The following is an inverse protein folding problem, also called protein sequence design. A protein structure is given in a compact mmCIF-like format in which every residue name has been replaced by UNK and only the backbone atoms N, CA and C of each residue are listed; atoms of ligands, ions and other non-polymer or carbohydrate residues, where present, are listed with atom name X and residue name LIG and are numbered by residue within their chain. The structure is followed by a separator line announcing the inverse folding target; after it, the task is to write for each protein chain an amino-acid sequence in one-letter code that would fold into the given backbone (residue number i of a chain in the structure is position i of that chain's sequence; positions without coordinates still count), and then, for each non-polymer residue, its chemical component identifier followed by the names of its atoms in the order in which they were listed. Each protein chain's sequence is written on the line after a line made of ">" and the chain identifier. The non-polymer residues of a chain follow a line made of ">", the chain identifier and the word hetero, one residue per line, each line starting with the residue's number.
data_IF_329312782494
#
_entry.id   IF_329312782494
#
_cell.length_a   1.000
_cell.length_b   1.000
_cell.length_c   1.000
_cell.angle_alpha   90.00
_cell.angle_beta   90.00
_cell.angle_gamma   90.00
#
_symmetry.space_group_name_H-M   'P 1'
#
loop_
_entity.id
_entity.type
_entity.pdbx_description
1 polymer ?
#
# COMPACT_ATOMS: atom_id res chain seq x y z
N UNK A 1 25.91 15.35 -17.69
CA UNK A 1 24.50 14.99 -17.98
C UNK A 1 24.00 14.54 -17.21
N UNK A 2 24.21 13.56 -16.39
CA UNK A 2 23.63 12.98 -14.79
C UNK A 2 23.33 13.71 -14.03
N UNK A 3 24.22 14.80 -13.54
CA UNK A 3 24.20 15.94 -12.44
C UNK A 3 22.76 16.61 -13.16
N UNK A 4 22.57 16.73 -14.41
CA UNK A 4 21.96 18.01 -14.84
C UNK A 4 20.16 17.41 -14.86
N UNK A 5 20.69 16.42 -14.81
CA UNK A 5 18.70 15.38 -14.84
C UNK A 5 18.46 15.63 -13.90
N UNK A 6 19.53 15.10 -12.49
CA UNK A 6 19.20 14.56 -11.21
C UNK A 6 18.93 16.12 -10.64
N UNK A 7 19.47 17.22 -10.53
CA UNK A 7 19.35 18.96 -10.47
C UNK A 7 17.86 19.45 -11.05
N UNK A 8 17.33 19.03 -11.89
CA UNK A 8 15.78 19.00 -11.97
C UNK A 8 15.04 18.37 -11.39
N UNK A 9 15.41 16.98 -11.16
CA UNK A 9 14.41 16.45 -10.13
C UNK A 9 14.36 16.69 -9.40
N UNK A 10 15.31 17.45 -8.52
CA UNK A 10 15.36 17.65 -6.79
C UNK A 10 14.69 18.62 -6.48
N UNK A 11 14.87 19.53 -7.47
CA UNK A 11 14.11 21.02 -7.55
C UNK A 11 13.19 21.14 -6.91
N UNK A 12 12.02 20.44 -8.05
CA UNK A 12 10.46 19.92 -7.78
C UNK A 12 10.08 19.04 -7.27
N UNK A 13 10.87 17.97 -6.37
CA UNK A 13 10.62 17.12 -5.22
C UNK A 13 10.83 18.14 -3.82
N UNK A 14 11.50 18.74 -3.36
CA UNK A 14 11.66 19.55 -2.27
C UNK A 14 10.64 20.41 -2.08
N UNK A 15 9.74 20.69 -3.06
CA UNK A 15 9.03 22.21 -3.22
C UNK A 15 7.44 20.96 -2.75
N UNK A 16 7.62 20.07 -3.24
CA UNK A 16 6.19 18.68 -2.79
C UNK A 16 6.52 18.40 -1.94
N UNK A 17 7.50 18.61 -1.12
CA UNK A 17 7.78 17.36 0.44
C UNK A 17 7.46 18.72 1.33
N UNK A 18 7.93 19.79 1.05
CA UNK A 18 7.66 20.53 2.38
C UNK A 18 6.87 21.16 2.50
N UNK A 19 5.82 21.60 1.22
CA UNK A 19 4.09 21.43 1.52
C UNK A 19 3.39 20.50 1.84
N UNK A 20 3.89 19.18 2.00
CA UNK A 20 3.06 18.04 2.38
C UNK A 20 3.42 17.54 4.57
N UNK A 21 4.30 18.08 4.45
CA UNK A 21 4.94 17.95 5.67
C UNK A 21 3.83 18.66 6.72
N UNK A 22 4.14 20.34 5.88
CA UNK A 22 3.17 21.35 6.80
C UNK A 22 1.48 21.21 6.70
N UNK A 23 1.06 20.33 5.56
CA UNK A 23 -0.25 19.75 5.54
C UNK A 23 -0.34 18.48 6.56
N UNK A 24 0.70 17.84 6.40
CA UNK A 24 0.29 16.77 7.55
C UNK A 24 0.46 16.93 9.16
N UNK A 25 0.77 18.18 9.58
CA UNK A 25 1.20 18.73 10.67
C UNK A 25 0.04 19.57 11.27
N UNK A 26 -0.42 20.16 10.65
CA UNK A 26 -2.26 20.95 10.51
C UNK A 26 -2.98 19.62 10.85
N UNK A 27 -3.23 18.47 10.10
CA UNK A 27 -3.58 17.79 10.09
C UNK A 27 -4.02 17.12 11.69
N UNK A 28 -2.91 16.30 12.27
CA UNK A 28 -2.42 16.32 13.35
C UNK A 28 -2.84 17.09 14.73
N UNK A 29 -2.44 18.48 14.36
CA UNK A 29 -3.38 19.63 15.26
C UNK A 29 -4.65 19.45 15.52
N UNK A 30 -5.75 19.47 14.29
CA UNK A 30 -6.92 19.26 13.78
C UNK A 30 -7.55 18.15 14.30
N UNK A 31 -6.71 16.69 14.54
CA UNK A 31 -7.06 15.46 15.16
C UNK A 31 -7.26 15.26 16.69
N UNK A 32 -6.09 16.48 17.22
CA UNK A 32 -6.01 16.56 18.58
C UNK A 32 -6.79 17.24 19.49
N UNK A 33 -7.26 18.52 19.12
CA UNK A 33 -8.08 19.53 19.28
C UNK A 33 -9.40 18.42 19.07
N UNK A 34 -9.84 17.90 18.06
CA UNK A 34 -10.96 17.03 18.01
C UNK A 34 -11.00 16.15 19.13
N UNK A 35 -10.19 15.42 19.72
CA UNK A 35 -10.07 14.28 21.13
C UNK A 35 -10.09 14.81 22.09
N UNK A 36 -9.68 16.11 22.09
CA UNK A 36 -9.83 16.70 23.52
C UNK A 36 -11.40 17.79 23.70
N UNK A 37 -12.64 17.50 22.75
CA UNK A 37 -13.42 18.27 23.12
C UNK A 37 -14.84 17.53 22.54
N UNK A 38 -15.11 16.26 23.22
CA UNK A 38 -16.26 15.55 23.15
C UNK A 38 -16.62 14.71 24.48
N UNK A 39 -16.85 15.94 24.95
CA UNK A 39 -18.05 14.87 26.18
C UNK A 39 -19.66 15.81 26.14
N UNK A 40 -20.51 15.03 25.36
CA UNK A 40 -21.72 15.56 25.74
C UNK A 40 -22.56 15.36 24.44
N UNK A 41 -23.49 14.45 25.17
CA UNK A 41 -25.05 13.54 24.84
C UNK A 41 -25.90 13.70 23.35
N UNK A 42 -26.15 12.36 23.30
CA UNK A 42 -27.26 13.05 22.68
C UNK A 42 -27.83 11.85 20.97
N UNK A 43 -28.79 11.26 21.44
CA UNK A 43 -29.40 10.35 20.59
C UNK A 43 -29.93 10.77 19.29
N UNK A 44 -30.45 10.26 18.31
CA UNK A 44 -31.84 10.00 18.24
C UNK A 44 -31.76 10.23 16.40
N UNK A 45 -32.98 8.62 16.03
CA UNK A 45 -33.16 8.13 14.60
C UNK A 45 -33.90 9.27 13.42
N UNK A 46 -33.62 8.21 12.24
CA UNK A 46 -34.98 7.57 11.56
C UNK A 46 -34.10 7.28 10.11
N UNK A 47 -35.11 6.25 9.46
CA UNK A 47 -34.78 6.08 7.95
C UNK A 47 -35.22 7.19 6.80
N UNK A 48 -35.17 6.52 5.38
CA UNK A 48 -36.05 6.17 4.35
C UNK A 48 -35.51 6.01 3.59
N UNK A 49 -36.04 5.57 2.31
CA UNK A 49 -35.53 4.76 1.19
C UNK A 49 -35.35 5.80 -0.02
N UNK A 50 -34.82 6.19 -1.17
CA UNK A 50 -35.41 6.41 -2.39
C UNK A 50 -34.62 6.13 -3.48
N UNK A 51 -35.18 5.72 -4.49
CA UNK A 51 -34.30 4.77 -6.06
C UNK A 51 -34.49 5.60 -6.87
N UNK A 52 -33.99 5.43 -7.70
CA UNK A 52 -34.47 6.56 -9.18
C UNK A 52 -33.26 6.42 -10.50
N UNK A 53 -33.93 6.03 -11.64
CA UNK A 53 -33.28 5.12 -12.60
C UNK A 53 -33.02 6.74 -13.88
N UNK A 54 -31.92 6.32 -14.35
CA UNK A 54 -31.78 6.55 -15.93
C UNK A 54 -31.85 7.69 -16.78
N UNK A 55 -30.86 8.25 -17.94
CA UNK A 55 -30.89 8.24 -19.14
C UNK A 55 -29.84 9.83 -19.84
N UNK A 56 -28.94 9.53 -20.67
CA UNK A 56 -29.09 10.77 -21.01
C UNK A 56 -27.47 10.55 -22.42
N UNK A 57 -27.73 9.63 -22.95
CA UNK A 57 -26.79 9.79 -24.53
C UNK A 57 -27.61 10.48 -25.46
N UNK A 58 -27.27 11.51 -25.77
CA UNK A 58 -27.17 12.59 -27.15
C UNK A 58 -26.20 13.67 -27.65
N UNK A 59 -25.36 13.79 -26.71
CA UNK A 59 -24.74 15.16 -26.72
C UNK A 59 -23.60 15.09 -27.56
N UNK A 60 -22.87 13.78 -27.59
CA UNK A 60 -21.53 13.82 -28.14
C UNK A 60 -21.62 14.20 -29.55
N UNK A 61 -22.46 14.20 -30.34
CA UNK A 61 -22.28 13.75 -32.21
C UNK A 61 -22.40 15.08 -32.79
N UNK A 62 -22.62 15.78 -32.04
CA UNK A 62 -22.76 17.54 -32.87
C UNK A 62 -21.30 18.17 -33.20
N UNK A 63 -20.22 17.76 -31.32
CA UNK A 63 -19.33 18.64 -31.02
C UNK A 63 -18.04 18.27 -32.16
N UNK A 64 -18.45 17.09 -32.86
CA UNK A 64 -16.72 16.61 -33.82
C UNK A 64 -16.68 17.21 -34.79
N UNK A 65 -17.91 17.61 -35.98
CA UNK A 65 -18.16 18.27 -37.20
C UNK A 65 -17.92 19.68 -37.14
N UNK A 66 -17.88 20.21 -35.92
CA UNK A 66 -17.08 21.76 -35.94
C UNK A 66 -15.99 21.90 -35.89
N UNK A 67 -15.22 20.50 -35.34
CA UNK A 67 -13.43 20.55 -35.04
C UNK A 67 -12.85 20.76 -36.53
N UNK A 68 -13.65 20.01 -37.03
CA UNK A 68 -12.70 19.05 -38.47
C UNK A 68 -12.54 20.01 -39.18
N UNK A 69 -13.86 21.52 -39.78
CA UNK A 69 -13.44 22.41 -40.41
C UNK A 69 -12.65 23.56 -39.93
N UNK A 70 -12.26 23.72 -38.40
CA UNK A 70 -11.06 24.57 -38.14
C UNK A 70 -9.68 24.11 -38.64
N UNK A 71 -9.30 22.57 -38.59
CA UNK A 71 -8.10 22.38 -38.83
C UNK A 71 -7.65 22.62 -40.61
N UNK A 72 -8.61 22.70 -40.99
CA UNK A 72 -8.11 22.82 -42.65
C UNK A 72 -7.65 24.00 -43.41
N UNK A 73 -7.41 25.16 -42.42
CA UNK A 73 -7.33 26.57 -42.85
C UNK A 73 -6.25 26.59 -42.63
N UNK A 74 -5.38 26.43 -41.59
CA UNK A 74 -4.13 26.80 -41.25
C UNK A 74 -2.97 25.59 -42.02
N UNK A 75 -2.52 25.83 -43.41
CA UNK A 75 -1.46 25.28 -43.34
C UNK A 75 -1.28 26.20 -44.91
N UNK A 76 -0.54 27.24 -44.42
CA UNK A 76 0.41 27.96 -45.59
C UNK A 76 1.68 27.69 -44.52
N UNK A 77 2.93 27.53 -45.67
CA UNK A 77 4.49 27.74 -45.19
C UNK A 77 4.55 29.50 -45.61
N UNK A 78 4.98 30.16 -44.43
CA UNK A 78 5.64 30.99 -44.62
C UNK A 78 7.25 31.02 -44.40
N UNK A 79 8.30 30.85 -45.62
CA UNK A 79 9.63 31.10 -45.35
C UNK A 79 10.23 32.16 -44.44
N UNK A 80 10.34 31.89 -43.07
CA UNK A 80 11.42 32.91 -42.23
C UNK A 80 12.94 32.05 -42.33
N UNK A 81 13.83 32.94 -43.17
CA UNK A 81 14.71 32.51 -43.10
C UNK A 81 15.38 33.29 -41.85
N UNK A 82 15.32 32.56 -40.66
CA UNK A 82 15.96 32.92 -39.50
C UNK A 82 16.73 32.17 -38.89
N UNK A 83 18.82 32.60 -39.24
CA UNK A 83 19.81 32.57 -38.26
C UNK A 83 19.33 32.16 -36.75
N UNK A 84 18.87 30.66 -36.67
CA UNK A 84 18.83 30.11 -35.26
C UNK A 84 20.21 29.50 -34.85
N UNK A 85 21.10 30.60 -34.25
CA UNK A 85 22.00 30.42 -33.11
C UNK A 85 21.38 29.38 -32.52
N UNK A 86 22.18 28.09 -32.56
CA UNK A 86 22.34 26.53 -31.92
C UNK A 86 21.14 26.45 -30.71
N UNK A 87 20.06 25.96 -31.29
CA UNK A 87 19.12 25.14 -30.62
C UNK A 87 19.46 23.89 -30.47
N UNK A 88 20.31 23.38 -29.58
CA UNK A 88 20.88 21.58 -29.74
C UNK A 88 19.53 21.16 -29.83
N UNK A 89 19.10 20.42 -30.62
CA UNK A 89 18.30 19.37 -30.85
C UNK A 89 18.60 18.28 -29.96
N UNK A 90 18.11 18.46 -28.82
CA UNK A 90 18.34 17.24 -28.07
C UNK A 90 17.53 16.33 -28.63
N UNK A 91 18.23 15.31 -29.14
CA UNK A 91 17.46 14.20 -29.53
C UNK A 91 17.05 13.20 -28.37
N UNK A 92 16.22 12.29 -28.78
CA UNK A 92 15.70 11.17 -27.63
C UNK A 92 16.24 10.65 -27.94
N UNK A 93 17.13 10.37 -26.49
CA UNK A 93 18.05 8.74 -25.93
C UNK A 93 17.35 7.89 -26.38
N UNK A 94 16.08 7.47 -26.48
CA UNK A 94 15.67 6.19 -26.87
C UNK A 94 16.48 5.97 -28.43
N UNK A 95 15.93 7.04 -29.43
CA UNK A 95 16.23 6.84 -30.94
C UNK A 95 17.81 6.61 -30.71
N UNK A 96 18.37 7.51 -30.19
CA UNK A 96 20.01 7.35 -30.05
C UNK A 96 20.23 6.05 -29.63
N UNK A 97 20.26 5.78 -28.59
CA UNK A 97 20.98 4.53 -27.90
C UNK A 97 20.19 3.35 -28.04
N UNK A 98 18.86 2.94 -28.79
CA UNK A 98 18.18 2.36 -28.71
C UNK A 98 17.64 1.52 -27.20
N UNK A 99 16.89 0.71 -27.53
CA UNK A 99 16.05 0.16 -26.31
C UNK A 99 17.34 -0.56 -25.42
N UNK A 100 18.24 -1.03 -25.41
CA UNK A 100 18.87 -2.01 -24.61
C UNK A 100 19.59 -1.23 -23.70
N UNK A 101 20.27 -0.13 -24.31
CA UNK A 101 21.10 1.20 -23.29
C UNK A 101 20.41 1.44 -22.30
N UNK A 102 18.88 2.22 -23.17
CA UNK A 102 17.98 3.16 -22.52
C UNK A 102 17.62 1.61 -21.45
N UNK A 103 17.01 0.59 -21.36
CA UNK A 103 17.18 -0.04 -20.33
C UNK A 103 17.95 -0.38 -18.98
N UNK A 104 19.26 0.05 -19.64
CA UNK A 104 20.70 -0.16 -18.56
C UNK A 104 20.16 1.21 -17.33
N UNK A 105 19.90 2.61 -18.37
CA UNK A 105 19.96 3.65 -17.96
C UNK A 105 18.89 3.75 -16.68
N UNK A 106 17.97 3.21 -17.08
CA UNK A 106 16.72 3.04 -16.35
C UNK A 106 16.65 2.14 -14.85
N UNK A 107 17.56 1.31 -15.14
CA UNK A 107 17.32 0.33 -14.22
C UNK A 107 18.62 0.90 -13.21
N UNK A 108 19.09 1.86 -13.25
CA UNK A 108 19.80 2.81 -12.34
C UNK A 108 18.82 3.87 -11.58
N UNK A 109 18.00 4.14 -12.25
CA UNK A 109 16.57 5.08 -11.64
C UNK A 109 15.80 4.64 -10.25
N UNK A 110 15.41 4.80 -9.24
CA UNK A 110 14.09 4.44 -8.28
C UNK A 110 12.57 4.54 -9.02
N UNK A 111 12.23 3.34 -8.75
CA UNK A 111 10.96 3.07 -9.20
C UNK A 111 10.10 3.89 -9.78
N UNK A 112 9.53 5.03 -8.96
CA UNK A 112 9.17 6.40 -9.16
C UNK A 112 9.66 7.19 -10.68
N UNK A 113 10.70 7.06 -10.28
CA UNK A 113 11.01 7.76 -12.14
C UNK A 113 11.40 6.90 -13.17
N UNK A 114 11.55 5.50 -12.97
CA UNK A 114 10.77 4.59 -13.77
C UNK A 114 9.66 4.27 -13.99
N UNK A 115 8.45 4.56 -13.19
CA UNK A 115 7.20 4.56 -13.74
C UNK A 115 6.56 5.84 -14.00
N UNK A 116 7.13 7.07 -14.07
CA UNK A 116 7.24 8.21 -14.78
C UNK A 116 7.75 8.35 -16.04
N UNK A 117 8.58 7.44 -16.38
CA UNK A 117 9.35 6.79 -17.71
C UNK A 117 8.22 6.05 -18.52
N UNK A 118 7.20 5.61 -17.94
CA UNK A 118 6.19 5.35 -18.76
C UNK A 118 4.88 6.30 -19.34
N UNK A 119 4.83 7.35 -18.82
CA UNK A 119 4.46 8.45 -19.18
C UNK A 119 5.20 9.56 -20.59
N UNK A 120 6.33 9.35 -21.39
CA UNK A 120 6.96 10.06 -22.08
C UNK A 120 6.48 9.99 -23.06
N UNK A 121 6.38 8.55 -23.55
CA UNK A 121 6.00 8.17 -24.99
C UNK A 121 5.65 6.98 -25.14
N UNK A 122 5.33 6.67 -26.26
CA UNK A 122 4.90 4.44 -26.74
C UNK A 122 6.13 4.05 -26.46
N UNK A 123 7.19 4.46 -27.13
CA UNK A 123 8.61 4.09 -27.36
C UNK A 123 9.14 3.92 -26.01
N UNK A 124 9.51 5.04 -24.96
CA UNK A 124 9.86 4.89 -23.71
C UNK A 124 8.55 3.75 -22.67
N UNK A 125 7.21 3.71 -22.76
CA UNK A 125 6.37 3.14 -22.46
C UNK A 125 7.23 1.20 -22.55
N UNK A 126 7.34 1.49 -24.15
CA UNK A 126 7.72 -0.35 -23.94
C UNK A 126 9.11 -0.99 -23.45
N UNK A 127 9.84 0.08 -22.94
CA UNK A 127 10.95 -0.16 -22.64
C UNK A 127 10.84 -0.17 -20.72
N UNK A 128 10.10 0.89 -20.93
CA UNK A 128 10.09 1.45 -19.10
C UNK A 128 9.19 0.19 -18.53
N UNK A 129 7.92 -0.54 -19.45
CA UNK A 129 7.40 -1.49 -18.62
C UNK A 129 7.48 -3.07 -18.75
N UNK A 130 9.06 -2.61 -18.92
CA UNK A 130 9.41 -4.77 -19.43
C UNK A 130 9.71 -5.19 -17.98
N UNK A 131 9.65 -6.11 -17.90
CA UNK A 131 9.65 -7.28 -16.53
C UNK A 131 11.18 -7.37 -16.13
N UNK A 132 12.01 -7.03 -17.09
CA UNK A 132 13.08 -7.17 -16.87
C UNK A 132 13.99 -6.54 -16.08
N UNK A 133 12.99 -5.17 -15.94
CA UNK A 133 13.29 -4.09 -15.03
C UNK A 133 12.91 -4.05 -13.58
N UNK A 134 11.67 -4.63 -13.73
CA UNK A 134 10.15 -4.72 -13.14
C UNK A 134 10.99 -5.66 -11.98
N UNK A 135 10.86 -6.84 -12.07
CA UNK A 135 11.89 -7.93 -11.51
C UNK A 135 12.33 -7.48 -10.63
N UNK A 136 13.76 -6.86 -10.87
CA UNK A 136 14.89 -5.77 -9.57
C UNK A 136 14.14 -4.82 -9.11
N UNK A 137 13.45 -4.11 -9.80
CA UNK A 137 12.64 -2.91 -8.72
C UNK A 137 11.97 -3.85 -7.26
N UNK A 138 11.18 -4.88 -8.08
CA UNK A 138 10.13 -6.25 -6.80
C UNK A 138 11.50 -6.68 -6.05
N UNK A 139 12.16 -6.95 -6.40
CA UNK A 139 13.45 -7.66 -5.18
C UNK A 139 13.64 -6.40 -4.39
N UNK A 140 14.14 -5.13 -5.07
CA UNK A 140 14.65 -4.28 -3.88
C UNK A 140 13.27 -3.44 -3.01
N UNK A 141 12.10 -3.75 -3.35
CA UNK A 141 11.04 -3.67 -2.48
C UNK A 141 10.89 -4.42 -1.59
N UNK A 142 10.69 -5.68 -1.97
CA UNK A 142 10.48 -6.99 -0.94
C UNK A 142 11.82 -7.18 -0.35
N UNK A 143 12.86 -6.47 -0.26
CA UNK A 143 14.22 -6.63 0.45
C UNK A 143 13.72 -6.07 2.00
N UNK A 144 13.72 -7.03 3.44
CA UNK A 144 13.53 -6.53 4.42
C UNK A 144 11.78 -6.75 4.67
N UNK A 145 11.16 -7.49 3.79
CA UNK A 145 9.01 -7.41 4.06
C UNK A 145 9.59 -8.92 4.53
N UNK A 146 8.56 -8.79 5.69
CA UNK A 146 7.86 -9.98 6.37
C UNK A 146 7.04 -10.70 5.68
N UNK A 147 6.18 -10.10 4.78
CA UNK A 147 4.85 -10.58 3.67
C UNK A 147 4.86 -9.90 2.75
N UNK A 148 4.76 -10.91 1.62
CA UNK A 148 4.55 -10.73 0.39
C UNK A 148 2.50 -10.84 -0.17
N UNK A 149 1.78 -9.73 -0.51
CA UNK A 149 0.48 -10.16 -0.93
C UNK A 149 0.56 -11.51 -1.91
N UNK A 150 0.17 -12.09 -1.88
CA UNK A 150 -0.18 -13.19 -2.33
C UNK A 150 -1.29 -12.79 -3.69
N UNK A 151 -1.69 -10.93 -4.24
CA UNK A 151 -2.43 -11.25 -5.17
C UNK A 151 -1.23 -10.50 -5.95
N UNK A 152 0.06 -10.80 -5.25
CA UNK A 152 1.31 -9.48 -6.68
C UNK A 152 2.53 -11.42 -6.55
N UNK A 153 2.04 -12.36 -6.06
CA UNK A 153 2.86 -13.52 -6.46
C UNK A 153 1.63 -14.55 -7.75
N UNK A 154 0.33 -14.16 -8.23
CA UNK A 154 -0.02 -14.96 -9.20
C UNK A 154 0.83 -15.00 -10.16
N UNK A 155 1.10 -16.05 -10.77
CA UNK A 155 1.40 -16.99 -12.06
C UNK A 155 0.93 -15.62 -13.47
N UNK A 156 1.95 -15.53 -13.84
CA UNK A 156 1.76 -15.02 -15.25
C UNK A 156 1.29 -13.39 -14.91
N UNK A 157 1.47 -12.63 -14.06
CA UNK A 157 1.10 -11.19 -13.63
C UNK A 157 2.63 -10.60 -14.18
N UNK A 158 2.17 -9.49 -14.86
CA UNK A 158 3.64 -8.69 -14.68
C UNK A 158 4.03 -8.08 -13.78
N UNK A 159 5.77 -7.64 -13.66
CA UNK A 159 6.51 -7.33 -12.53
C UNK A 159 6.06 -6.20 -12.26
N UNK A 160 5.52 -5.26 -13.11
CA UNK A 160 4.93 -4.08 -12.81
C UNK A 160 3.64 -4.03 -11.74
N UNK A 161 3.08 -5.12 -12.65
CA UNK A 161 1.33 -4.82 -11.71
C UNK A 161 2.01 -5.29 -10.40
N UNK A 162 2.89 -6.34 -10.47
CA UNK A 162 3.45 -6.85 -9.16
C UNK A 162 3.59 -6.06 -7.95
N UNK A 163 4.72 -5.37 -8.64
CA UNK A 163 5.28 -3.95 -7.61
C UNK A 163 4.03 -3.43 -7.23
N UNK A 164 3.39 -2.96 -8.19
CA UNK A 164 1.88 -1.97 -8.38
C UNK A 164 1.12 -2.47 -7.12
N UNK A 165 0.37 -3.85 -6.76
CA UNK A 165 -0.14 -4.61 -5.86
C UNK A 165 0.44 -4.34 -4.71
N UNK A 166 1.92 -4.77 -4.45
CA UNK A 166 2.90 -4.97 -3.26
C UNK A 166 2.80 -3.92 -2.54
N UNK A 167 2.84 -2.21 -3.23
CA UNK A 167 2.99 -1.09 -2.95
C UNK A 167 1.31 -0.91 -2.62
N UNK A 168 0.43 -0.91 -2.65
CA UNK A 168 -0.89 -0.90 -2.85
C UNK A 168 -1.48 -1.24 -1.20
N UNK A 169 -0.99 -2.48 -1.66
CA UNK A 169 -1.32 -3.74 0.17
C UNK A 169 -0.12 -3.43 1.41
N UNK A 170 0.73 -2.77 0.85
CA UNK A 170 1.43 -2.51 1.99
C UNK A 170 1.27 -1.13 2.61
N UNK A 171 0.23 -0.30 2.06
CA UNK A 171 -0.15 0.98 2.91
C UNK A 171 -1.59 0.88 3.47
N UNK A 172 -2.32 -0.82 3.17
CA UNK A 172 -3.63 -0.71 3.65
C UNK A 172 -3.35 -0.54 5.32
N UNK A 173 -4.44 -0.53 6.13
CA UNK A 173 -4.30 -0.57 7.28
C UNK A 173 -6.11 -1.23 7.67
N UNK A 174 -6.57 -1.80 6.65
CA UNK A 174 -7.79 -3.04 7.10
C UNK A 174 -7.46 -4.18 6.93
N UNK A 175 -7.17 -4.75 7.93
CA UNK A 175 -6.87 -6.66 7.57
C UNK A 175 -8.47 -7.38 7.88
N UNK A 176 -8.28 -8.19 6.88
CA UNK A 176 -9.79 -9.19 6.22
C UNK A 176 -9.15 -10.75 6.91
N UNK A 177 -9.76 -11.29 6.65
CA UNK A 177 -10.20 -12.44 7.11
C UNK A 177 -8.88 -13.85 6.76
N UNK A 178 -8.75 -13.46 5.30
CA UNK A 178 -7.75 -13.77 4.92
C UNK A 178 -6.46 -13.50 5.51
N UNK A 179 -6.23 -12.11 5.83
CA UNK A 179 -4.65 -12.20 6.13
C UNK A 179 -4.33 -12.55 7.63
N UNK A 180 -5.66 -12.46 8.38
CA UNK A 180 -5.51 -13.19 9.85
C UNK A 180 -5.24 -14.43 9.80
N UNK A 181 -6.04 -15.19 8.91
CA UNK A 181 -5.61 -16.89 8.60
C UNK A 181 -4.38 -16.98 7.74
N UNK A 182 -3.96 -16.31 6.77
CA UNK A 182 -2.84 -16.55 6.17
C UNK A 182 -1.11 -16.62 7.12
N UNK A 183 -1.54 -16.29 8.47
CA UNK A 183 0.10 -15.57 8.94
C UNK A 183 -0.24 -16.61 10.24
N UNK A 184 0.61 -16.94 10.50
CA UNK A 184 1.11 -17.36 12.35
C UNK A 184 1.50 -16.07 13.33
N UNK A 185 0.79 -15.78 13.92
CA UNK A 185 0.71 -14.72 14.87
C UNK A 185 1.66 -15.06 16.11
N UNK A 186 2.43 -14.55 16.11
CA UNK A 186 2.91 -14.31 17.78
C UNK A 186 2.21 -13.65 19.05
N UNK A 187 2.18 -13.77 20.11
CA UNK A 187 1.28 -13.15 21.21
C UNK A 187 1.64 -13.57 22.63
N UNK A 188 2.09 -12.02 23.08
CA UNK A 188 2.18 -11.80 24.19
C UNK A 188 1.37 -10.66 25.09
N UNK A 189 1.38 -10.78 26.46
CA UNK A 189 0.83 -9.81 27.07
C UNK A 189 1.23 -8.65 26.92
N UNK A 190 0.80 -6.79 27.21
CA UNK A 190 2.12 -6.11 27.53
C UNK A 190 1.86 -6.04 29.23
N UNK A 191 2.34 -4.82 29.33
CA UNK A 191 3.25 -4.88 30.64
C UNK A 191 1.48 -4.12 31.67
N UNK A 192 0.75 -3.79 31.29
CA UNK A 192 -0.60 -3.66 31.72
C UNK A 192 -1.54 -4.86 32.33
N UNK A 193 -1.26 -5.98 31.83
CA UNK A 193 -1.67 -7.21 32.46
C UNK A 193 -1.77 -7.27 33.52
N UNK A 194 -2.49 -8.08 33.96
CA UNK A 194 -2.32 -8.39 35.71
C UNK A 194 -1.10 -9.64 35.37
N UNK A 195 -0.16 -9.70 36.81
CA UNK A 195 0.76 -10.22 36.89
C UNK A 195 0.52 -12.11 36.82
N UNK A 196 -0.20 -12.30 37.00
CA UNK A 196 -0.44 -14.09 36.57
C UNK A 196 -0.83 -14.19 35.24
N UNK A 197 -1.38 -13.29 34.73
CA UNK A 197 -1.12 -13.77 32.97
C UNK A 197 0.44 -13.19 32.92
N UNK A 198 1.08 -12.55 33.05
CA UNK A 198 2.32 -11.92 32.89
C UNK A 198 3.37 -13.04 33.20
N UNK A 199 3.11 -13.82 34.10
CA UNK A 199 3.77 -14.91 34.62
C UNK A 199 3.70 -16.07 33.94
N UNK A 200 2.31 -16.39 33.20
CA UNK A 200 2.85 -17.67 31.98
C UNK A 200 2.96 -17.61 30.81
N UNK A 201 3.61 -16.39 30.55
CA UNK A 201 4.14 -16.27 28.64
C UNK A 201 5.44 -16.18 29.47
N UNK A 202 5.68 -16.40 28.72
CA UNK A 202 7.19 -16.77 28.03
C UNK A 202 8.10 -15.58 27.46
N UNK A 203 7.45 -14.84 26.94
CA UNK A 203 7.81 -13.09 26.62
C UNK A 203 8.52 -12.38 28.24
N UNK A 204 7.83 -12.59 28.99
CA UNK A 204 7.92 -11.66 30.31
C UNK A 204 8.75 -12.17 30.91
N UNK A 205 8.76 -14.08 31.23
CA UNK A 205 9.65 -14.68 32.09
C UNK A 205 11.07 -14.55 31.32
N UNK A 206 11.23 -14.88 30.32
CA UNK A 206 12.37 -15.08 28.93
C UNK A 206 12.58 -16.32 29.35
N UNK A 207 11.91 -17.09 29.51
CA UNK A 207 12.21 -19.01 28.96
C UNK A 207 10.61 -18.96 28.05
N UNK A 208 11.47 -20.02 27.08
CA UNK A 208 10.73 -20.98 26.46
C UNK A 208 10.34 -20.28 25.26
N UNK A 209 9.78 -20.78 23.84
CA UNK A 209 9.49 -19.94 22.83
C UNK A 209 8.48 -19.43 23.08
N UNK A 210 8.35 -18.03 22.18
CA UNK A 210 6.98 -17.44 22.14
C UNK A 210 5.67 -18.18 21.56
N UNK A 211 4.31 -17.82 22.42
CA UNK A 211 3.24 -18.34 22.52
C UNK A 211 2.82 -17.79 20.48
N UNK A 212 2.27 -18.73 20.01
CA UNK A 212 1.97 -18.58 18.59
C UNK A 212 0.00 -18.93 18.52
N UNK A 213 -0.32 -18.15 17.85
CA UNK A 213 -1.63 -18.32 17.74
C UNK A 213 -2.26 -18.44 15.94
N UNK A 214 -3.09 -19.42 15.79
CA UNK A 214 -3.42 -19.92 14.18
C UNK A 214 -5.23 -19.44 14.22
N UNK A 215 -5.39 -18.63 13.08
CA UNK A 215 -6.76 -18.24 12.85
C UNK A 215 -7.29 -19.04 11.66
N UNK A 216 -8.26 -19.38 11.68
CA UNK A 216 -8.88 -19.91 10.93
C UNK A 216 -9.93 -19.90 9.91
N UNK A 217 -10.10 -20.21 8.75
CA UNK A 217 -11.57 -20.07 8.28
C UNK A 217 -12.84 -20.26 8.19
N UNK A 218 -12.71 -21.15 9.72
CA UNK A 218 -14.34 -20.81 10.19
C UNK A 218 -14.64 -20.15 11.36
N UNK A 219 -13.80 -19.67 11.81
CA UNK A 219 -13.68 -18.41 12.59
C UNK A 219 -13.07 -18.84 13.91
N UNK A 220 -12.65 -19.98 14.00
CA UNK A 220 -11.80 -20.43 15.14
C UNK A 220 -10.49 -19.70 15.36
N UNK A 221 -10.02 -19.75 16.35
CA UNK A 221 -8.52 -20.08 16.64
C UNK A 221 -7.95 -21.11 17.48
N UNK A 222 -6.61 -21.62 17.36
CA UNK A 222 -5.85 -22.15 17.99
C UNK A 222 -4.82 -21.46 18.67
N UNK A 223 -4.31 -22.64 19.12
CA UNK A 223 -2.32 -22.25 19.83
C UNK A 223 -1.69 -23.44 20.01
N UNK A 224 -0.68 -23.07 19.89
CA UNK A 224 0.56 -24.15 20.41
C UNK A 224 0.21 -25.37 21.31
N UNK A 225 0.15 -26.92 21.46
CA UNK A 225 0.12 -27.74 22.66
C UNK A 225 0.97 -26.91 23.79
N UNK A 226 0.20 -27.24 24.62
CA UNK A 226 1.43 -27.11 25.98
C UNK A 226 1.18 -25.26 26.52
N UNK A 227 0.38 -24.70 25.66
CA UNK A 227 0.00 -23.41 26.05
C UNK A 227 -0.75 -23.56 27.30
N UNK A 228 -0.17 -22.71 28.48
CA UNK A 228 -0.97 -22.66 29.42
C UNK A 228 -1.71 -21.28 29.55
N UNK A 229 -1.41 -20.59 28.85
CA UNK A 229 -2.39 -18.71 28.69
C UNK A 229 -3.82 -19.92 27.79
N UNK A 230 -3.72 -20.52 26.77
CA UNK A 230 -4.63 -20.81 26.04
C UNK A 230 -5.48 -21.95 27.06
N UNK A 231 -5.07 -23.10 27.68
CA UNK A 231 -5.73 -24.08 28.65
C UNK A 231 -6.52 -25.09 27.92
N UNK A 232 -6.77 -24.78 26.26
CA UNK A 232 -7.86 -26.08 25.62
C UNK A 232 -8.76 -25.54 25.44
N UNK A 233 -9.30 -23.79 25.71
CA UNK A 233 -10.49 -23.42 25.73
C UNK A 233 -10.59 -23.05 23.53
N UNK A 234 -11.85 -23.31 23.56
CA UNK A 234 -11.83 -22.99 22.31
C UNK A 234 -12.23 -21.47 22.22
N UNK A 235 -11.68 -20.99 21.10
CA UNK A 235 -11.60 -19.33 20.90
C UNK A 235 -11.99 -19.32 19.41
N UNK A 236 -13.27 -18.12 19.88
CA UNK A 236 -13.33 -17.79 18.16
C UNK A 236 -13.39 -16.28 18.06
N UNK A 237 -12.73 -15.81 16.74
CA UNK A 237 -12.47 -14.39 16.27
C UNK A 237 -13.45 -13.70 15.32
N UNK A 238 -14.14 -12.52 15.24
CA UNK A 238 -14.42 -11.45 14.46
C UNK A 238 -13.95 -10.58 14.24
N UNK A 239 -13.49 -9.76 12.72
CA UNK A 239 -13.64 -8.88 12.30
C UNK A 239 -14.90 -7.63 12.45
N UNK A 240 -15.03 -6.46 13.19
CA UNK A 240 -15.70 -5.45 12.92
C UNK A 240 -15.49 -4.59 12.29
N UNK A 241 -16.37 -4.00 11.40
CA UNK A 241 -16.37 -3.10 10.38
C UNK A 241 -17.37 -2.06 10.63
N UNK A 242 -17.59 -0.73 11.25
CA UNK A 242 -18.49 -0.09 11.31
C UNK A 242 -18.11 1.50 10.71
N UNK A 243 -19.39 1.67 9.78
CA UNK A 243 -19.30 3.06 8.54
C UNK A 243 -20.04 3.95 9.78
N UNK A 244 -19.49 5.41 8.63
CA UNK A 244 -20.15 6.42 9.18
C UNK A 244 -21.05 7.26 8.15
N UNK A 245 -22.18 7.65 7.98
CA UNK A 245 -22.44 8.17 6.68
C UNK A 245 -22.20 7.95 5.87
N UNK A 246 -21.38 9.13 4.79
CA UNK A 246 -20.90 8.94 3.19
C UNK A 246 -20.28 7.14 3.18
N UNK A 247 -20.00 6.46 3.70
CA UNK A 247 -19.42 5.33 3.21
C UNK A 247 -18.06 5.44 4.04
N UNK A 248 -17.75 6.28 5.04
CA UNK A 248 -16.21 6.14 5.80
C UNK A 248 -16.56 5.72 7.23
N UNK A 249 -15.52 4.75 7.27
CA UNK A 249 -15.25 3.54 8.27
C UNK A 249 -14.92 4.50 9.75
N UNK A 250 -15.84 4.20 10.95
CA UNK A 250 -15.40 4.27 11.91
C UNK A 250 -14.55 4.06 12.83
N UNK A 251 -14.60 2.55 12.52
CA UNK A 251 -14.20 1.64 13.55
C UNK A 251 -13.95 0.26 12.77
N UNK A 252 -12.23 -0.15 12.75
CA UNK A 252 -12.04 -1.19 12.21
C UNK A 252 -11.37 -2.46 13.27
N UNK A 253 -11.55 -3.51 14.06
CA UNK A 253 -11.33 -3.99 14.57
C UNK A 253 -11.27 -5.40 14.99
N UNK A 254 -10.32 -6.23 15.35
CA UNK A 254 -10.66 -7.59 15.93
C UNK A 254 -10.59 -8.11 16.84
N UNK A 255 -11.42 -8.61 17.48
CA UNK A 255 -12.20 -8.97 18.52
C UNK A 255 -12.19 -10.96 18.71
N UNK A 256 -11.60 -11.13 19.94
CA UNK A 256 -11.33 -12.58 20.31
C UNK A 256 -12.35 -13.34 21.52
N UNK A 257 -12.83 -13.74 21.31
CA UNK A 257 -13.99 -14.08 22.02
C UNK A 257 -14.95 -12.68 22.90
N UNK A 258 -15.08 -12.16 24.08
CA UNK A 258 -15.57 -11.65 24.67
C UNK A 258 -13.86 -10.19 25.12
N UNK A 259 -13.41 -10.58 24.82
CA UNK A 259 -11.39 -9.64 25.34
C UNK A 259 -11.94 -8.87 24.12
N UNK A 260 -11.15 -7.35 24.82
CA UNK A 260 -11.28 -6.30 24.72
C UNK A 260 -10.95 -6.06 23.40
N UNK A 261 -11.39 -5.23 21.99
CA UNK A 261 -11.01 -5.13 20.97
C UNK A 261 -9.66 -4.88 20.55
N UNK A 262 -8.93 -5.27 19.42
CA UNK A 262 -7.81 -4.66 19.41
C UNK A 262 -7.88 -3.88 17.86
N UNK A 263 -7.13 -2.99 18.11
CA UNK A 263 -6.98 -2.44 17.24
C UNK A 263 -5.85 -2.92 16.10
N UNK A 264 -6.15 -2.72 14.60
CA UNK A 264 -4.93 -3.17 13.72
C UNK A 264 -4.13 -2.23 13.57
N UNK A 265 -2.93 -2.50 12.57
CA UNK A 265 -1.74 -1.95 11.95
C UNK A 265 -0.85 -2.56 10.94
N UNK A 266 -0.39 -1.84 9.65
CA UNK A 266 0.67 -2.57 9.36
C UNK A 266 1.72 -1.69 9.49
N UNK A 267 3.06 -2.54 9.63
CA UNK A 267 4.33 -2.12 10.19
C UNK A 267 5.07 -1.87 8.42
N UNK A 268 5.50 -0.61 8.97
CA UNK A 268 6.63 -0.56 7.84
C UNK A 268 7.80 -1.49 6.64
N UNK A 269 8.17 -3.05 7.71
CA UNK A 269 8.61 -4.46 6.63
C UNK A 269 7.11 -5.33 6.32
N UNK A 270 6.05 -4.63 6.14
CA UNK A 270 4.94 -5.32 5.79
C UNK A 270 4.34 -5.89 6.49
N UNK A 271 4.53 -6.75 8.18
CA UNK A 271 3.98 -7.46 8.75
C UNK A 271 2.88 -7.03 9.41
N UNK A 272 1.89 -7.35 10.01
CA UNK A 272 0.46 -6.85 10.60
C UNK A 272 1.02 -7.19 12.47
N UNK A 273 0.37 -6.23 12.65
CA UNK A 273 0.17 -6.03 14.60
C UNK A 273 -1.70 -5.44 14.52
N UNK A 274 -1.97 -6.33 15.50
CA UNK A 274 -3.02 -5.94 16.57
C UNK A 274 -3.29 -5.94 18.22
N UNK A 275 -3.05 -5.20 18.47
CA UNK A 275 -2.86 -4.93 19.72
C UNK A 275 -4.25 -4.11 20.53
N UNK A 276 -4.21 -4.09 22.02
CA UNK A 276 -4.79 -3.47 23.18
C UNK A 276 -4.48 -2.97 24.18
N UNK A 277 -4.93 -2.74 25.11
CA UNK A 277 -4.03 -2.68 26.31
C UNK A 277 -3.71 -3.61 27.37
N UNK A 278 -4.30 -4.44 27.02
CA UNK A 278 -3.75 -6.05 27.61
C UNK A 278 -2.75 -6.95 27.05
N UNK A 279 -3.06 -6.88 25.40
CA UNK A 279 -2.18 -7.87 24.87
C UNK A 279 -2.20 -7.24 23.43
N UNK A 280 -0.84 -8.27 22.57
CA UNK A 280 -0.61 -7.76 21.32
C UNK A 280 -0.71 -9.50 20.74
N UNK A 281 -0.71 -9.06 19.23
CA UNK A 281 -0.64 -10.10 18.07
C UNK A 281 0.28 -9.34 17.25
N UNK A 282 1.92 -10.47 16.65
CA UNK A 282 2.24 -9.42 15.48
C UNK A 282 2.43 -11.22 14.79
N UNK A 283 2.49 -10.49 13.38
CA UNK A 283 2.36 -11.66 12.35
C UNK A 283 4.05 -11.56 12.03
N UNK A 284 4.16 -13.45 12.12
CA UNK A 284 5.49 -13.90 11.46
C UNK A 284 5.67 -14.08 10.59
N UNK A 285 7.11 -13.53 10.15
CA UNK A 285 7.31 -14.01 8.71
C UNK A 285 7.94 -15.03 8.04
N UNK A 286 7.40 -15.38 7.33
CA UNK A 286 6.50 -17.38 6.70
C UNK A 286 7.54 -17.54 5.81
N UNK A 287 8.93 -16.42 5.27
CA UNK A 287 9.58 -16.71 3.98
C UNK A 287 10.00 -18.62 3.86
N UNK A 288 10.16 -19.31 5.25
CA UNK A 288 10.90 -20.62 5.14
C UNK A 288 10.05 -21.44 4.60
N UNK A 289 8.82 -20.69 5.12
CA UNK A 289 7.18 -22.21 5.19
C UNK A 289 7.30 -22.05 3.58
N UNK A 290 6.63 -23.68 3.12
CA UNK A 290 6.01 -24.08 1.85
C UNK A 290 5.03 -22.99 2.05
N UNK A 291 4.65 -22.34 0.50
CA UNK A 291 3.54 -21.42 0.01
C UNK A 291 3.37 -20.16 1.37
N UNK A 292 4.82 -20.25 2.30
CA UNK A 292 4.48 -18.96 2.87
C UNK A 292 4.35 -17.94 2.36
N UNK A 293 4.50 -16.36 2.52
CA UNK A 293 4.11 -14.81 1.71
C UNK A 293 5.33 -14.37 2.04
N UNK A 294 6.35 -14.62 3.00
CA UNK A 294 8.12 -14.06 2.84
C UNK A 294 8.72 -13.72 1.94
N UNK A 295 9.68 -12.98 1.48
CA UNK A 295 9.98 -13.37 0.24
C UNK A 295 11.86 -14.47 0.27
N UNK A 296 11.47 -15.27 -0.38
CA UNK A 296 12.85 -15.98 -0.08
C UNK A 296 14.03 -15.39 -1.16
N UNK A 297 14.46 -14.60 -0.02
CA UNK A 297 15.68 -13.75 -0.30
C UNK A 297 17.15 -14.55 0.27
N UNK A 298 17.73 -15.51 -0.15
CA UNK A 298 19.20 -16.12 0.35
C UNK A 298 20.24 -14.55 0.58
N UNK A 299 19.94 -14.31 2.03
CA UNK A 299 21.30 -13.07 2.29
C UNK A 299 22.76 -13.72 1.51
N UNK A 300 22.74 -13.09 0.61
CA UNK A 300 24.12 -12.95 -0.12
C UNK A 300 25.40 -12.91 0.77
#
# INVERSE_FOLDING_TARGET
>A
FYLMLRSLCNVKVSTMAEGKDQEFEQQRKKRKKKMEGIEGVGDESSDESGEDVDRGGEVMETTWRKREKKRKRETKPEKEEGETEGVELLQDPLVVFGSDIMMIILNHLDARSVALSLLVSRGWHGVASSDRLWSIKCEELWIGKAHIPRSSQVRGLSKLTAYSLSVMDGKRNRITKYDLCDHVWEFHFNEAAPEYWRNLDPYWKGTGPPMHRYFHPDGSQTADPGDNVWGGHESCFSIVTSFVGEGKIREHYVRINRWPRMFVSRKQDWSWEMSNYLYCYSSIPDAAKEGGTGPLFLVS
#
